data_IF_145125959144
#
_entry.id   IF_145125959144
#
_cell.length_a   1.000
_cell.length_b   1.000
_cell.length_c   1.000
_cell.angle_alpha   90.00
_cell.angle_beta   90.00
_cell.angle_gamma   90.00
#
_symmetry.space_group_name_H-M   'P 1'
#
loop_
_entity.id
_entity.type
_entity.pdbx_description
1 polymer ?
#
# COMPACT_ATOMS: atom_id res chain seq x y z
N UNK A 1 -6.98 10.28 -30.97
CA UNK A 1 -6.69 8.71 -30.94
C UNK A 1 -8.60 7.80 -30.71
N UNK A 2 -8.38 6.72 -31.03
CA UNK A 2 -9.64 5.61 -30.37
C UNK A 2 -9.32 5.61 -29.16
N UNK A 3 -10.35 5.39 -28.42
CA UNK A 3 -10.62 5.02 -27.06
C UNK A 3 -9.65 3.69 -26.73
N UNK A 4 -10.00 2.90 -27.60
CA UNK A 4 -8.88 1.56 -27.65
C UNK A 4 -7.55 1.43 -27.65
N UNK A 5 -7.35 3.20 -28.15
CA UNK A 5 -5.78 3.21 -28.31
C UNK A 5 -5.49 3.70 -27.09
N UNK A 6 -6.01 4.55 -26.57
CA UNK A 6 -6.32 4.99 -25.17
C UNK A 6 -5.45 4.47 -24.37
N UNK A 7 -6.90 3.13 -24.03
CA UNK A 7 -6.56 2.42 -22.94
C UNK A 7 -5.22 1.73 -23.28
N UNK A 8 -4.86 1.42 -24.34
CA UNK A 8 -3.82 0.43 -24.44
C UNK A 8 -1.95 1.26 -24.50
N UNK A 9 -2.67 2.91 -24.71
CA UNK A 9 -1.29 3.72 -24.15
C UNK A 9 -1.02 3.83 -22.62
N UNK A 10 -2.70 3.73 -21.57
CA UNK A 10 -2.38 4.23 -20.51
C UNK A 10 -1.90 2.85 -20.04
N UNK A 11 -2.15 1.83 -20.24
CA UNK A 11 -1.50 0.28 -19.91
C UNK A 11 -0.39 0.31 -20.20
N UNK A 12 0.55 0.64 -21.16
CA UNK A 12 1.97 0.26 -21.78
C UNK A 12 2.69 1.60 -21.05
N UNK A 13 1.88 2.79 -20.27
CA UNK A 13 2.83 3.60 -19.80
C UNK A 13 3.00 3.39 -18.50
N UNK A 14 1.55 2.90 -17.59
CA UNK A 14 1.47 2.28 -16.19
C UNK A 14 2.74 1.01 -15.80
N UNK A 15 2.72 0.30 -17.53
CA UNK A 15 3.72 -0.92 -17.11
C UNK A 15 5.04 -0.18 -17.22
N UNK A 16 5.53 0.19 -17.56
CA UNK A 16 6.52 1.10 -18.27
C UNK A 16 7.43 1.78 -17.16
N UNK A 17 6.22 2.69 -16.60
CA UNK A 17 7.01 3.41 -15.12
C UNK A 17 6.94 2.79 -13.66
N UNK A 18 6.44 1.28 -13.69
CA UNK A 18 6.76 0.31 -12.51
C UNK A 18 6.08 1.34 -11.01
N UNK A 19 5.82 2.93 -10.69
CA UNK A 19 5.45 3.37 -9.62
C UNK A 19 4.74 4.25 -9.90
N UNK A 20 3.97 4.63 -8.41
CA UNK A 20 3.05 5.37 -8.64
C UNK A 20 2.69 6.66 -9.02
N UNK A 21 1.67 6.91 -10.51
CA UNK A 21 1.94 8.20 -10.96
C UNK A 21 0.70 8.44 -10.79
N UNK A 22 1.00 10.25 -11.38
CA UNK A 22 -0.76 10.90 -11.35
C UNK A 22 -1.29 11.00 -12.14
N UNK A 23 -2.00 11.25 -11.98
CA UNK A 23 -3.50 11.31 -13.23
C UNK A 23 -2.85 12.33 -14.43
N UNK A 24 -2.52 13.42 -13.83
CA UNK A 24 -2.22 14.82 -14.69
C UNK A 24 -1.20 14.17 -15.61
N UNK A 25 -0.61 13.69 -14.97
CA UNK A 25 0.83 13.30 -15.70
C UNK A 25 0.50 12.13 -17.21
N UNK A 26 -0.14 11.64 -16.53
CA UNK A 26 -0.76 10.38 -17.80
C UNK A 26 -1.59 11.34 -18.97
N UNK A 27 -3.01 12.29 -18.01
CA UNK A 27 -3.26 13.16 -18.85
C UNK A 27 -2.61 14.14 -20.32
N UNK A 28 -1.55 14.55 -19.63
CA UNK A 28 -0.74 15.51 -20.65
C UNK A 28 0.23 14.57 -21.51
N UNK A 29 0.37 13.39 -20.91
CA UNK A 29 1.55 12.73 -21.87
C UNK A 29 0.22 11.94 -23.27
N UNK A 30 -1.27 11.87 -22.81
CA UNK A 30 -2.18 11.80 -23.56
C UNK A 30 -2.90 12.94 -24.23
N UNK A 31 -2.42 14.01 -24.12
CA UNK A 31 -3.00 15.47 -24.13
C UNK A 31 -4.79 15.36 -24.12
N UNK A 32 -5.07 14.57 -23.09
CA UNK A 32 -6.25 14.53 -22.74
C UNK A 32 -6.40 15.61 -21.06
N UNK A 33 -7.92 15.77 -21.17
CA UNK A 33 -8.03 16.33 -19.50
C UNK A 33 -8.04 15.01 -18.55
N UNK A 34 -7.80 15.79 -17.17
CA UNK A 34 -7.85 14.70 -16.18
C UNK A 34 -8.59 14.03 -16.00
N UNK A 35 -9.97 14.21 -15.68
CA UNK A 35 -11.09 14.00 -16.12
C UNK A 35 -11.70 12.50 -16.37
N UNK A 36 -11.06 13.43 -17.81
CA UNK A 36 -11.25 11.87 -19.24
C UNK A 36 -10.35 10.89 -18.95
N UNK A 37 -9.38 11.14 -18.78
CA UNK A 37 -8.11 10.16 -18.45
C UNK A 37 -8.57 9.66 -17.26
N UNK A 38 -9.58 10.02 -15.75
CA UNK A 38 -9.60 9.19 -14.62
C UNK A 38 -10.95 7.97 -15.39
N UNK A 39 -11.80 8.74 -16.15
CA UNK A 39 -12.52 7.35 -16.64
C UNK A 39 -11.84 6.77 -17.64
N UNK A 40 -10.74 6.92 -18.37
CA UNK A 40 -10.02 6.22 -18.80
C UNK A 40 -9.50 4.65 -17.99
N UNK A 41 -8.79 5.13 -16.74
CA UNK A 41 -8.14 4.74 -15.76
C UNK A 41 -9.16 3.28 -15.42
N UNK A 42 -10.54 3.90 -14.84
CA UNK A 42 -11.73 3.09 -14.63
C UNK A 42 -12.05 2.33 -15.14
N UNK A 43 -11.95 1.94 -16.25
CA UNK A 43 -12.42 1.45 -17.90
C UNK A 43 -11.05 0.50 -17.77
N UNK A 44 -9.80 0.85 -17.41
CA UNK A 44 -8.91 -0.10 -17.91
C UNK A 44 -8.69 -1.17 -16.60
N UNK A 45 -9.37 -0.55 -15.13
CA UNK A 45 -9.06 -1.37 -14.08
C UNK A 45 -10.54 -2.30 -14.02
N UNK A 46 -11.53 -1.75 -14.19
CA UNK A 46 -12.42 -2.49 -15.01
C UNK A 46 -12.29 -3.74 -15.71
N UNK A 47 -11.93 -3.59 -17.25
CA UNK A 47 -11.27 -4.27 -17.91
C UNK A 47 -10.24 -5.29 -17.53
N UNK A 48 -8.96 -5.32 -16.81
CA UNK A 48 -8.10 -6.07 -15.98
C UNK A 48 -8.75 -7.12 -15.25
N UNK A 49 -9.88 -6.45 -14.48
CA UNK A 49 -10.57 -7.57 -13.52
C UNK A 49 -11.68 -8.38 -14.45
N UNK A 50 -12.73 -8.32 -15.53
CA UNK A 50 -13.15 -8.77 -15.70
C UNK A 50 -12.19 -9.54 -16.85
N UNK A 51 -11.09 -9.46 -17.24
CA UNK A 51 -10.75 -10.46 -17.57
C UNK A 51 -9.40 -11.26 -17.04
N UNK A 52 -10.03 -11.08 -15.48
CA UNK A 52 -8.66 -12.11 -14.71
C UNK A 52 -7.65 -11.90 -15.20
N UNK A 53 -6.83 -10.98 -15.79
CA UNK A 53 -5.89 -10.59 -16.18
C UNK A 53 -5.25 -10.66 -14.77
N UNK A 54 -3.54 -11.59 -15.10
CA UNK A 54 -2.10 -11.22 -14.21
C UNK A 54 -2.05 -10.14 -13.60
N UNK A 55 -2.41 -9.03 -14.28
CA UNK A 55 -1.96 -7.36 -13.51
C UNK A 55 -3.00 -7.28 -12.93
N UNK A 56 -3.06 -5.43 -12.11
CA UNK A 56 -4.10 -5.32 -11.26
C UNK A 56 -3.91 -3.55 -11.58
N UNK A 57 -4.96 -3.04 -11.44
CA UNK A 57 -4.14 -1.58 -11.94
C UNK A 57 -4.91 -1.03 -10.14
N UNK A 58 -3.83 -0.29 -9.46
CA UNK A 58 -3.84 0.20 -7.74
C UNK A 58 -4.42 1.46 -7.68
N UNK A 59 -4.84 2.52 -7.11
CA UNK A 59 -5.54 3.26 -6.85
C UNK A 59 -4.51 3.87 -5.31
N UNK A 60 -3.72 4.95 -5.50
CA UNK A 60 -3.49 5.62 -4.20
C UNK A 60 -4.14 7.09 -4.34
N UNK A 61 -4.59 7.06 -2.50
CA UNK A 61 -4.79 8.74 -2.74
C UNK A 61 -3.66 9.70 -2.61
N UNK A 62 -3.92 10.81 -3.11
CA UNK A 62 -5.31 11.29 -3.84
C UNK A 62 -5.46 11.19 -4.94
N UNK A 63 -4.45 10.99 -5.95
CA UNK A 63 -4.76 10.81 -7.03
C UNK A 63 -3.71 10.10 -7.98
N UNK A 64 -3.14 8.86 -7.83
CA UNK A 64 -2.04 7.84 -8.06
C UNK A 64 -2.51 6.79 -8.38
N UNK A 65 -2.53 6.23 -9.69
CA UNK A 65 -2.29 4.85 -10.08
C UNK A 65 -1.15 4.09 -10.47
N UNK A 66 -0.98 3.21 -10.05
CA UNK A 66 0.05 1.94 -10.48
C UNK A 66 -0.43 0.71 -11.13
N UNK A 67 0.48 -0.06 -12.16
CA UNK A 67 -0.03 -1.27 -12.56
C UNK A 67 0.95 -2.06 -11.59
N UNK A 68 0.48 -3.56 -11.43
CA UNK A 68 1.02 -4.48 -10.66
C UNK A 68 0.63 -5.99 -11.22
N UNK A 69 1.10 -7.16 -9.95
CA UNK A 69 0.48 -8.49 -10.29
C UNK A 69 -0.69 -8.43 -9.07
N UNK A 70 -1.42 -9.40 -9.88
CA UNK A 70 -2.06 -9.88 -8.72
C UNK A 70 -1.88 -10.53 -7.52
N UNK A 71 -2.33 -10.16 -6.42
CA UNK A 71 -1.59 -10.90 -5.26
C UNK A 71 -1.61 -12.38 -5.37
N UNK A 72 -2.80 -13.04 -6.05
CA UNK A 72 -3.23 -14.74 -6.22
C UNK A 72 -1.32 -15.04 -7.35
N UNK A 73 -0.90 -14.10 -8.09
CA UNK A 73 0.26 -14.96 -8.41
C UNK A 73 1.87 -14.48 -7.97
N UNK A 74 1.14 -13.94 -6.72
CA UNK A 74 2.43 -13.60 -5.29
C UNK A 74 3.63 -14.77 -5.30
N UNK A 75 3.02 -15.75 -5.70
CA UNK A 75 4.23 -17.01 -5.11
C UNK A 75 4.76 -17.21 -6.42
N UNK A 76 4.06 -17.54 -7.43
CA UNK A 76 4.68 -17.87 -8.66
C UNK A 76 5.81 -16.45 -9.08
N UNK A 77 6.01 -15.38 -9.37
CA UNK A 77 6.68 -14.10 -8.89
C UNK A 77 8.04 -14.73 -8.38
N UNK A 78 7.21 -14.91 -7.11
CA UNK A 78 8.53 -14.75 -6.15
C UNK A 78 9.32 -15.63 -6.51
N UNK A 79 9.31 -17.17 -7.50
CA UNK A 79 10.04 -18.10 -7.50
C UNK A 79 10.59 -17.06 -8.71
N UNK A 80 10.46 -16.18 -9.39
CA UNK A 80 10.94 -16.12 -11.08
C UNK A 80 12.37 -15.01 -10.11
N UNK A 81 11.63 -13.93 -9.46
CA UNK A 81 12.38 -12.84 -8.86
C UNK A 81 13.36 -13.30 -7.58
N UNK A 82 14.68 -13.34 -8.03
CA UNK A 82 15.79 -13.46 -6.83
C UNK A 82 15.78 -12.99 -5.82
N UNK A 83 15.04 -13.78 -4.59
CA UNK A 83 14.14 -13.27 -3.27
C UNK A 83 15.10 -12.57 -2.36
N UNK A 84 16.57 -13.12 -2.72
CA UNK A 84 17.72 -12.38 -1.65
C UNK A 84 17.60 -11.64 -1.19
N UNK A 85 16.97 -10.51 -2.01
CA UNK A 85 16.94 -8.96 -1.84
C UNK A 85 15.66 -8.60 -0.62
N UNK A 86 14.83 -9.85 -0.39
CA UNK A 86 13.28 -9.72 -0.23
C UNK A 86 13.16 -10.54 1.27
N UNK A 87 13.81 -10.48 2.17
CA UNK A 87 14.32 -11.38 3.47
C UNK A 87 12.85 -10.49 3.96
N UNK A 88 12.15 -11.38 4.80
CA UNK A 88 10.96 -10.91 5.46
C UNK A 88 11.13 -9.96 7.02
N UNK A 89 10.81 -8.94 6.84
CA UNK A 89 10.63 -7.95 8.09
C UNK A 89 10.70 -8.68 9.19
N UNK A 90 11.91 -8.54 10.11
CA UNK A 90 11.57 -9.25 11.91
C UNK A 90 10.50 -8.73 12.29
N UNK A 91 10.21 -9.11 13.48
CA UNK A 91 9.33 -8.74 14.39
C UNK A 91 9.63 -7.11 14.97
N UNK A 92 11.01 -7.09 15.42
CA UNK A 92 11.78 -5.53 15.55
C UNK A 92 11.16 -4.42 14.30
N UNK A 93 11.49 -5.05 13.23
CA UNK A 93 11.17 -3.85 12.32
C UNK A 93 9.77 -3.86 12.02
N UNK A 94 8.75 -4.68 11.71
CA UNK A 94 7.74 -4.81 11.69
C UNK A 94 6.79 -3.35 13.10
N UNK A 95 7.51 -3.69 14.36
CA UNK A 95 7.29 -3.07 15.30
C UNK A 95 7.59 -1.38 14.80
N UNK A 96 8.82 -1.42 14.73
CA UNK A 96 9.14 -0.16 14.20
C UNK A 96 9.00 1.05 13.11
N UNK A 97 8.38 -0.04 11.92
CA UNK A 97 7.13 -0.05 11.12
C UNK A 97 5.92 0.53 11.61
N UNK A 98 5.26 0.37 12.34
CA UNK A 98 3.68 0.50 13.41
C UNK A 98 3.72 1.85 13.84
N UNK A 99 4.99 2.13 14.76
CA UNK A 99 4.97 3.21 15.50
C UNK A 99 5.22 4.44 14.04
N UNK A 100 6.26 3.62 13.53
CA UNK A 100 6.17 5.02 12.30
C UNK A 100 4.77 5.33 11.76
N UNK A 101 4.21 4.28 11.21
CA UNK A 101 2.78 4.21 10.24
C UNK A 101 1.68 5.26 10.97
N UNK A 102 1.94 4.48 12.26
CA UNK A 102 0.40 5.29 13.14
C UNK A 102 0.80 6.23 13.80
N UNK A 103 2.33 7.03 13.86
CA UNK A 103 2.67 8.23 14.28
C UNK A 103 3.13 9.07 13.84
N UNK A 104 2.94 9.18 12.53
CA UNK A 104 4.53 9.98 11.24
C UNK A 104 4.12 11.62 11.56
N UNK A 105 4.49 12.49 10.84
CA UNK A 105 6.28 12.69 11.19
C UNK A 105 6.59 12.21 12.29
N UNK A 106 7.86 11.24 13.07
CA UNK A 106 8.33 10.79 13.79
C UNK A 106 9.56 10.77 13.87
N UNK A 107 10.31 11.18 15.03
CA UNK A 107 11.73 11.14 14.85
C UNK A 107 12.36 9.73 15.51
N UNK A 108 13.89 9.52 15.57
CA UNK A 108 13.89 8.64 16.09
C UNK A 108 13.74 8.03 17.71
N UNK A 109 14.33 9.31 18.36
CA UNK A 109 14.31 8.93 19.60
C UNK A 109 12.78 8.77 20.25
N UNK A 110 12.07 8.87 19.29
CA UNK A 110 10.03 8.66 19.62
C UNK A 110 10.05 7.34 19.34
N UNK A 111 10.60 6.93 18.29
CA UNK A 111 10.80 5.87 18.20
C UNK A 111 11.25 4.62 19.24
N UNK A 112 12.50 4.59 19.63
CA UNK A 112 13.07 4.39 20.69
C UNK A 112 12.70 4.68 21.79
N UNK A 113 11.79 5.52 22.47
CA UNK A 113 10.85 6.01 23.38
C UNK A 113 10.04 5.18 23.20
N UNK A 114 9.14 5.00 22.45
CA UNK A 114 7.68 3.69 22.56
C UNK A 114 8.16 2.52 22.58
N UNK A 115 9.56 2.15 22.33
CA UNK A 115 10.28 0.41 21.97
C UNK A 115 10.40 0.29 23.38
N UNK A 116 11.07 1.34 24.15
CA UNK A 116 12.53 1.20 24.97
C UNK A 116 13.79 0.25 24.86
N UNK A 117 14.17 0.73 23.63
CA UNK A 117 15.44 0.05 22.87
C UNK A 117 16.18 0.49 21.56
N UNK A 118 17.34 0.95 21.63
CA UNK A 118 17.42 1.10 20.60
C UNK A 118 17.07 0.67 18.73
N UNK A 119 17.28 1.75 18.25
CA UNK A 119 16.36 1.51 16.91
C UNK A 119 16.79 1.60 15.47
N UNK A 120 18.00 2.40 16.30
CA UNK A 120 18.88 3.01 14.91
C UNK A 120 19.13 2.38 13.43
N UNK A 121 19.51 0.83 14.21
CA UNK A 121 19.56 -0.02 12.88
C UNK A 121 18.44 -0.91 12.25
N UNK A 122 17.39 -0.69 12.77
CA UNK A 122 16.29 -1.08 12.24
C UNK A 122 15.87 -0.06 11.65
N UNK A 123 15.76 1.73 11.76
CA UNK A 123 15.57 2.61 10.63
C UNK A 123 16.56 2.44 9.71
N UNK A 124 17.39 2.37 9.91
CA UNK A 124 18.54 2.52 8.48
C UNK A 124 17.83 1.46 7.24
N UNK A 125 17.54 0.58 8.43
CA UNK A 125 16.87 -1.23 7.14
C UNK A 125 16.05 -0.68 6.54
N UNK A 126 15.33 0.11 7.22
CA UNK A 126 13.21 0.27 7.08
C UNK A 126 13.73 1.40 5.48
N UNK A 127 14.44 2.79 6.15
CA UNK A 127 15.16 3.00 4.68
C UNK A 127 15.83 2.34 3.43
N UNK A 128 17.01 1.54 3.27
CA UNK A 128 17.26 0.95 2.80
C UNK A 128 16.50 0.16 2.13
N UNK A 129 15.05 -0.15 2.45
CA UNK A 129 13.96 -1.30 1.99
C UNK A 129 13.23 -0.16 1.11
N UNK A 130 13.43 0.85 1.32
CA UNK A 130 12.47 2.06 0.72
C UNK A 130 10.55 1.92 1.56
N UNK A 131 10.85 1.26 2.70
CA UNK A 131 9.60 1.29 3.31
C UNK A 131 9.15 2.41 4.13
N UNK A 132 10.49 3.52 4.31
CA UNK A 132 10.54 4.50 5.21
C UNK A 132 11.12 5.86 4.25
N UNK A 133 10.74 6.94 4.74
CA UNK A 133 11.83 8.07 4.08
C UNK A 133 11.85 9.07 4.96
N UNK A 134 12.77 9.73 5.30
CA UNK A 134 12.84 11.62 5.69
C UNK A 134 12.09 12.46 5.24
N UNK A 135 11.07 12.83 6.43
CA UNK A 135 9.93 13.92 6.25
C UNK A 135 10.58 14.73 6.71
N UNK A 136 11.77 15.91 6.43
CA UNK A 136 12.30 17.12 6.98
C UNK A 136 12.80 16.82 8.20
N UNK A 137 12.80 18.12 8.94
CA UNK A 137 13.13 18.02 10.74
C UNK A 137 11.65 18.74 11.40
N UNK A 138 11.71 18.01 12.44
CA UNK A 138 10.46 18.10 13.44
C UNK A 138 10.90 19.83 14.37
N UNK A 139 10.20 20.52 14.63
CA UNK A 139 10.49 21.88 15.36
C UNK A 139 10.13 21.44 17.15
N UNK A 140 11.51 20.59 17.05
CA UNK A 140 11.60 19.74 18.65
C UNK A 140 12.93 20.43 18.80
N UNK A 141 13.52 20.59 20.16
CA UNK A 141 14.73 20.64 20.73
C UNK A 141 16.03 20.01 19.71
N UNK A 142 17.05 20.23 19.37
CA UNK A 142 17.83 19.74 18.50
C UNK A 142 17.06 19.65 16.93
N UNK A 143 15.99 20.07 16.82
CA UNK A 143 15.83 19.88 15.35
C UNK A 143 15.92 18.15 14.64
N UNK A 144 15.28 17.35 15.37
CA UNK A 144 15.79 15.83 15.09
C UNK A 144 14.84 15.44 13.77
N UNK A 145 15.94 14.58 12.68
CA UNK A 145 14.98 13.59 11.39
C UNK A 145 13.90 13.39 11.69
N UNK A 146 12.75 13.95 10.90
CA UNK A 146 11.75 12.92 11.22
C UNK A 146 11.02 11.86 9.73
N UNK A 147 10.61 10.81 10.12
CA UNK A 147 10.43 9.63 9.13
C UNK A 147 8.66 9.58 8.98
N UNK A 148 8.75 8.88 7.87
CA UNK A 148 7.39 8.90 7.46
C UNK A 148 7.38 7.56 6.47
N UNK A 149 6.08 6.79 6.71
CA UNK A 149 6.36 5.75 5.77
C UNK A 149 6.16 6.01 3.94
N UNK A 150 6.39 5.38 3.03
CA UNK A 150 6.07 5.57 1.44
C UNK A 150 5.30 4.75 0.83
N UNK A 151 4.95 5.06 -0.11
CA UNK A 151 3.99 4.26 -1.00
C UNK A 151 4.72 2.84 -1.06
N UNK A 152 5.77 2.53 -1.45
CA UNK A 152 6.09 0.87 -1.18
C UNK A 152 5.54 0.59 -0.18
N UNK A 153 5.86 1.39 0.93
CA UNK A 153 5.04 0.55 2.13
C UNK A 153 3.44 0.37 2.06
N UNK A 154 2.38 0.94 1.50
CA UNK A 154 1.10 1.21 1.26
C UNK A 154 1.11 0.16 0.04
N UNK A 155 1.96 -0.32 -0.99
CA UNK A 155 1.98 -2.02 -1.39
C UNK A 155 2.34 -2.51 -0.82
N UNK A 156 3.06 -3.32 -0.28
CA UNK A 156 3.80 -3.97 0.17
C UNK A 156 2.25 -4.83 1.34
N UNK A 157 1.84 -3.60 1.86
CA UNK A 157 0.92 -4.21 2.62
C UNK A 157 -0.71 -3.94 2.46
N UNK A 158 -0.66 -3.61 1.18
CA UNK A 158 -2.28 -3.63 0.15
C UNK A 158 -3.35 -2.67 0.51
N UNK A 159 -2.05 -1.65 1.53
CA UNK A 159 -3.29 -0.39 1.18
C UNK A 159 -3.58 0.88 0.20
N UNK A 160 -4.15 1.25 0.01
CA UNK A 160 -4.80 2.77 -0.55
C UNK A 160 -3.84 3.94 -0.33
N UNK A 161 -4.43 3.45 1.07
CA UNK A 161 -4.38 5.28 2.12
C UNK A 161 -3.85 4.84 3.58
N UNK A 162 -3.53 5.72 4.35
CA UNK A 162 -3.07 5.41 5.96
C UNK A 162 -4.37 5.28 6.84
N UNK A 163 -5.53 5.62 6.05
CA UNK A 163 -6.99 5.82 6.62
C UNK A 163 -7.29 3.90 6.86
N UNK A 164 -6.89 3.07 5.44
CA UNK A 164 -6.93 1.59 5.79
C UNK A 164 -6.16 0.65 6.82
N UNK A 165 -5.48 1.44 7.64
CA UNK A 165 -4.51 0.50 8.79
C UNK A 165 -5.46 0.04 9.67
N UNK A 166 -5.37 -0.73 10.22
CA UNK A 166 -6.38 -1.19 11.13
C UNK A 166 -6.69 -0.61 12.45
N UNK A 167 -7.72 -0.13 13.36
CA UNK A 167 -7.80 0.67 14.26
C UNK A 167 -6.56 -0.10 15.92
N UNK A 168 -6.15 0.95 16.03
CA UNK A 168 -5.25 0.43 17.52
C UNK A 168 -6.33 -0.18 18.36
N UNK A 169 -5.82 -1.33 19.11
CA UNK A 169 -6.70 -1.96 20.31
C UNK A 169 -7.38 -0.79 20.71
N UNK A 170 -8.50 -0.74 21.55
CA UNK A 170 -8.96 0.56 22.16
C UNK A 170 -10.20 1.15 21.50
N UNK A 171 -9.77 1.35 20.06
CA UNK A 171 -11.19 1.78 19.50
C UNK A 171 -11.80 1.16 18.76
N UNK A 172 -12.44 0.49 19.08
CA UNK A 172 -13.57 -0.43 18.21
C UNK A 172 -14.67 0.71 18.00
N UNK A 173 -15.09 0.65 16.61
CA UNK A 173 -16.26 1.53 15.67
C UNK A 173 -17.35 1.38 17.11
N UNK A 174 -18.38 2.15 17.94
CA UNK A 174 -19.32 1.49 18.62
C UNK A 174 -20.37 0.84 17.58
N UNK A 175 -20.47 0.61 16.34
CA UNK A 175 -21.55 0.03 15.30
C UNK A 175 -20.88 -1.50 14.50
N UNK A 176 -20.68 -2.31 15.29
CA UNK A 176 -20.78 -3.61 15.24
C UNK A 176 -21.77 -4.51 15.85
N UNK A 177 -22.87 -4.58 15.54
CA UNK A 177 -24.50 -5.54 16.41
C UNK A 177 -23.63 -6.56 16.09
N UNK A 178 -23.66 -7.54 17.01
CA UNK A 178 -22.85 -9.09 17.19
C UNK A 178 -24.07 -9.68 16.05
N UNK A 179 -23.63 -10.01 14.65
CA UNK A 179 -24.35 -11.33 13.94
C UNK A 179 -24.35 -11.80 15.43
N UNK A 180 -25.96 -12.61 15.41
CA UNK A 180 -26.21 -13.59 16.48
C UNK A 180 -26.57 -15.23 15.56
N UNK A 181 -25.31 -15.62 15.99
CA UNK A 181 -25.11 -17.17 15.38
C UNK A 181 -26.34 -17.80 15.64
N UNK A 182 -27.26 -18.22 14.67
CA UNK A 182 -28.39 -18.96 14.85
C UNK A 182 -27.57 -20.64 15.22
N UNK A 183 -27.85 -21.00 16.10
CA UNK A 183 -27.71 -22.58 16.35
C UNK A 183 -28.53 -23.44 15.36
N UNK A 184 -28.11 -23.88 14.42
CA UNK A 184 -28.91 -25.11 14.03
C UNK A 184 -28.21 -25.88 14.73
N UNK A 185 -29.69 -26.23 15.47
CA UNK A 185 -29.43 -28.03 16.21
C UNK A 185 -30.03 -29.17 15.65
N UNK A 186 -29.17 -29.21 14.31
CA UNK A 186 -29.19 -30.65 13.33
C UNK A 186 -28.78 -31.81 14.06
N UNK A 187 -30.06 -32.36 15.05
CA UNK A 187 -29.74 -33.63 15.58
C UNK A 187 -29.84 -34.31 14.46
N UNK A 188 -28.29 -35.34 14.35
CA UNK A 188 -28.17 -36.62 13.42
C UNK A 188 -28.17 -37.75 14.17
N UNK A 189 -29.40 -38.07 13.82
CA UNK A 189 -29.56 -39.59 14.43
C UNK A 189 -29.23 -40.83 13.54
N UNK A 190 -28.01 -41.82 13.77
CA UNK A 190 -27.71 -42.35 13.48
C UNK A 190 -28.23 -44.11 13.54
N UNK A 191 -28.70 -44.60 12.68
CA UNK A 191 -29.03 -46.18 12.18
C UNK A 191 -28.22 -46.44 11.47
#
# INVERSE_FOLDING_TARGET
MTERQELGSLEAMLFAHAEPVETARLADALRLDTDETTELLQKLQKRLDEQESGMVLLFFEPDRWQMTTRPYYGEMVKRILDTRRNAPLSPAALEVLAVIAYNQPVSRSFIEQVRGVDSSSTVTKLLDKGLIEEAGRLDLPGKPVAFQVTDTFLRVFGLGSLADLPPLHGEAPENSEPEEAEDDDGQLEWK
#
